data_IF_239365970219
#
_entry.id   IF_239365970219
#
_cell.length_a   1.000
_cell.length_b   1.000
_cell.length_c   1.000
_cell.angle_alpha   90.00
_cell.angle_beta   90.00
_cell.angle_gamma   90.00
#
_symmetry.space_group_name_H-M   'P 1'
#
loop_
_entity.id
_entity.type
_entity.pdbx_description
1 polymer ?
#
# COMPACT_ATOMS: atom_id res chain seq x y z
N UNK A 1 13.87 2.44 16.86
CA UNK A 1 14.94 1.54 15.83
C UNK A 1 15.00 1.85 14.12
N UNK A 2 16.18 2.58 13.58
CA UNK A 2 16.13 2.37 12.26
C UNK A 2 15.79 0.96 11.54
N UNK A 3 14.65 1.11 10.49
CA UNK A 3 15.14 0.11 9.56
C UNK A 3 15.82 0.47 8.56
N UNK A 4 16.23 -1.01 8.33
CA UNK A 4 17.75 -1.19 7.80
C UNK A 4 17.41 -2.03 6.69
N UNK A 5 17.95 -2.02 5.13
CA UNK A 5 18.29 -3.08 4.32
C UNK A 5 18.70 -4.31 4.61
N UNK A 6 19.80 -4.85 5.99
CA UNK A 6 20.30 -5.74 6.69
C UNK A 6 19.69 -6.56 7.34
N UNK A 7 18.55 -5.69 7.73
CA UNK A 7 17.58 -6.64 8.90
C UNK A 7 16.51 -7.43 8.55
N UNK A 8 16.59 -8.59 9.23
CA UNK A 8 15.84 -9.56 8.77
C UNK A 8 14.37 -9.66 8.91
N UNK A 9 13.03 -9.88 7.96
CA UNK A 9 11.89 -9.77 7.92
C UNK A 9 11.09 -10.03 8.85
N UNK A 10 11.69 -10.39 9.86
CA UNK A 10 11.23 -10.52 11.47
C UNK A 10 11.23 -9.66 12.53
N UNK A 11 12.38 -8.69 12.17
CA UNK A 11 12.81 -8.14 12.79
C UNK A 11 11.66 -6.54 12.58
N UNK A 12 11.70 -6.27 11.08
CA UNK A 12 11.37 -5.28 10.28
C UNK A 12 9.64 -5.63 10.73
N UNK A 13 9.22 -6.40 10.44
CA UNK A 13 7.71 -6.79 11.16
C UNK A 13 7.67 -6.59 12.79
N UNK A 14 8.49 -6.72 13.34
CA UNK A 14 8.28 -6.63 15.03
C UNK A 14 8.27 -4.78 15.05
N UNK A 15 9.42 -4.78 14.79
CA UNK A 15 9.18 -3.20 14.17
C UNK A 15 8.51 -2.27 13.85
N UNK A 16 7.84 -2.48 12.57
CA UNK A 16 6.46 -1.46 12.45
C UNK A 16 5.44 -2.51 13.46
N UNK A 17 5.21 -3.39 13.63
CA UNK A 17 4.28 -3.41 14.68
C UNK A 17 4.10 -2.25 15.69
N UNK A 18 5.18 -2.45 16.21
CA UNK A 18 5.62 -1.32 17.84
C UNK A 18 4.89 -0.32 17.37
N UNK A 19 5.90 0.17 16.01
CA UNK A 19 5.10 1.90 15.23
C UNK A 19 3.89 1.65 15.06
N UNK A 20 3.15 0.74 14.53
CA UNK A 20 1.60 0.61 14.83
C UNK A 20 1.11 0.84 15.77
N UNK A 21 1.71 0.60 16.48
CA UNK A 21 1.20 0.16 18.18
C UNK A 21 0.98 1.74 18.66
N UNK A 22 1.89 2.35 18.58
CA UNK A 22 2.23 3.81 19.12
C UNK A 22 1.53 4.64 18.21
N UNK A 23 0.79 4.60 16.95
CA UNK A 23 0.01 5.46 16.37
C UNK A 23 -1.47 5.33 16.47
N UNK A 24 -1.04 3.47 16.95
CA UNK A 24 -2.65 3.59 17.46
C UNK A 24 -3.22 4.54 19.18
N UNK A 25 -2.14 4.24 20.25
CA UNK A 25 -1.89 4.72 21.21
C UNK A 25 -2.26 6.66 20.91
N UNK A 26 -1.55 6.93 20.20
CA UNK A 26 -1.68 8.18 19.85
C UNK A 26 -2.59 8.81 19.54
N UNK A 27 -3.57 7.86 19.35
CA UNK A 27 -4.91 8.24 18.66
C UNK A 27 -6.36 7.49 19.71
N UNK A 28 -5.33 7.54 20.73
CA UNK A 28 -6.30 6.86 21.83
C UNK A 28 -7.47 5.75 21.85
N UNK A 29 -7.33 4.77 20.85
CA UNK A 29 -7.46 3.72 20.16
C UNK A 29 -7.16 2.42 20.41
N UNK A 30 -8.24 1.75 21.11
CA UNK A 30 -7.72 0.10 22.18
C UNK A 30 -7.56 -0.36 20.58
N UNK A 31 -7.42 -1.44 21.21
CA UNK A 31 -6.84 -2.25 19.57
C UNK A 31 -8.34 -2.79 19.09
N UNK A 32 -9.24 -2.85 19.97
CA UNK A 32 -10.60 -3.59 19.55
C UNK A 32 -11.15 -2.81 18.70
N UNK A 33 -11.20 -1.26 18.75
CA UNK A 33 -11.79 -0.08 18.59
C UNK A 33 -10.74 0.06 17.30
N UNK A 34 -9.49 0.29 17.05
CA UNK A 34 -8.96 -0.16 16.12
C UNK A 34 -9.35 -1.39 14.97
N UNK A 35 -9.39 -2.63 15.30
CA UNK A 35 -10.21 -3.64 14.19
C UNK A 35 -11.50 -3.29 13.76
N UNK A 36 -12.07 -2.41 14.56
CA UNK A 36 -13.53 -2.09 14.11
C UNK A 36 -13.66 -1.48 12.98
N UNK A 37 -13.16 -0.21 13.20
CA UNK A 37 -12.65 0.84 12.47
C UNK A 37 -11.82 0.21 11.00
N UNK A 38 -11.10 -0.42 11.26
CA UNK A 38 -10.48 -1.18 9.93
C UNK A 38 -11.40 -1.93 9.66
N UNK A 39 -12.35 -2.73 10.68
CA UNK A 39 -12.72 -3.89 9.35
C UNK A 39 -12.56 -5.03 9.34
N UNK A 40 -11.44 -5.18 10.22
CA UNK A 40 -10.39 -6.46 10.46
C UNK A 40 -10.95 -7.13 11.75
N UNK A 41 -10.62 -8.65 12.07
CA UNK A 41 -10.34 -9.50 13.23
C UNK A 41 -9.49 -8.38 14.42
N UNK A 42 -9.76 -8.49 15.45
CA UNK A 42 -8.78 -7.84 16.73
C UNK A 42 -7.68 -8.87 17.00
N UNK A 43 -7.57 -9.84 16.52
CA UNK A 43 -6.38 -10.71 16.17
C UNK A 43 -5.66 -10.49 15.41
N UNK A 44 -6.16 -9.65 14.69
CA UNK A 44 -5.46 -9.64 12.92
C UNK A 44 -4.46 -8.33 13.48
N UNK A 45 -5.24 -7.07 14.46
CA UNK A 45 -4.36 -6.27 15.34
C UNK A 45 -3.38 -6.58 15.97
N UNK A 46 -3.96 -7.67 17.16
CA UNK A 46 -2.64 -8.09 18.09
C UNK A 46 -1.78 -8.38 17.46
N UNK A 47 -1.66 -9.60 16.26
CA UNK A 47 -0.73 -10.12 16.22
C UNK A 47 0.49 -9.57 15.09
N UNK A 48 -0.39 -8.64 14.39
CA UNK A 48 0.65 -7.38 13.59
C UNK A 48 1.65 -6.48 14.96
N UNK A 49 1.12 -6.05 16.00
CA UNK A 49 1.46 -5.08 17.31
C UNK A 49 2.25 -6.04 17.52
N UNK A 50 2.55 -7.07 18.05
CA UNK A 50 2.80 -8.09 18.18
C UNK A 50 4.28 -8.73 17.69
N UNK A 51 4.21 -8.99 16.38
CA UNK A 51 4.74 -8.96 15.72
C UNK A 51 4.97 -10.48 15.23
N UNK A 52 4.11 -10.96 15.56
CA UNK A 52 3.88 -12.56 15.51
C UNK A 52 3.18 -13.32 14.48
N UNK A 53 2.99 -12.32 13.50
CA UNK A 53 2.28 -12.62 12.49
C UNK A 53 1.56 -11.53 11.08
N UNK A 54 2.14 -11.55 10.05
CA UNK A 54 1.76 -10.14 9.49
C UNK A 54 0.78 -10.76 8.66
N UNK A 55 -0.11 -9.79 8.54
CA UNK A 55 -1.71 -9.71 8.02
C UNK A 55 -1.46 -10.04 6.67
N UNK A 56 -2.62 -9.97 5.93
CA UNK A 56 -2.33 -9.61 4.39
C UNK A 56 -2.62 -8.60 3.43
N UNK A 57 -2.20 -8.30 2.54
CA UNK A 57 -1.95 -6.85 2.34
C UNK A 57 -3.39 -5.99 2.69
N UNK A 58 -4.57 -6.50 2.40
CA UNK A 58 -5.47 -5.93 2.16
C UNK A 58 -5.94 -5.51 3.74
N UNK A 59 -5.50 -6.71 4.03
CA UNK A 59 -5.67 -6.08 5.82
C UNK A 59 -5.24 -5.03 6.70
N UNK A 60 -3.73 -4.64 6.15
CA UNK A 60 -2.72 -4.18 6.72
C UNK A 60 -3.20 -2.53 5.91
N UNK A 61 -3.51 -2.76 4.80
CA UNK A 61 -4.00 -0.88 4.13
C UNK A 61 -5.18 -0.63 5.15
N UNK A 62 -6.07 -1.62 5.32
CA UNK A 62 -7.62 -1.34 6.10
C UNK A 62 -6.64 -0.93 7.78
N UNK A 63 -6.13 -1.22 8.57
CA UNK A 63 -5.34 -0.86 9.21
C UNK A 63 -4.86 0.50 8.96
N UNK A 64 -4.13 0.66 7.96
CA UNK A 64 -3.13 1.98 7.62
C UNK A 64 -4.30 2.83 7.23
N UNK A 65 -5.50 2.61 6.84
CA UNK A 65 -6.36 3.75 6.71
C UNK A 65 -6.80 4.32 7.56
N UNK A 66 -7.43 3.26 8.42
CA UNK A 66 -7.89 3.41 10.09
C UNK A 66 -7.36 4.90 11.11
N UNK A 67 -6.08 4.41 11.13
CA UNK A 67 -4.78 5.22 11.53
C UNK A 67 -4.18 6.51 10.45
N UNK A 68 -5.07 6.25 9.50
CA UNK A 68 -4.74 7.94 8.48
C UNK A 68 -3.00 8.22 8.20
N UNK A 69 -2.65 7.18 7.87
CA UNK A 69 -0.95 6.73 7.01
C UNK A 69 -1.17 6.32 5.67
N UNK A 70 -2.35 5.85 4.86
CA UNK A 70 -2.33 4.99 3.46
C UNK A 70 -1.50 6.15 2.60
N UNK A 71 -1.76 7.43 2.54
CA UNK A 71 -1.05 8.16 1.76
C UNK A 71 0.70 8.21 2.16
N UNK A 72 0.63 7.49 3.02
CA UNK A 72 2.35 7.20 3.14
C UNK A 72 3.11 6.23 2.31
N UNK A 73 1.76 5.23 1.50
CA UNK A 73 2.25 4.44 0.90
C UNK A 73 2.69 5.06 -0.50
N UNK A 74 2.55 6.40 -1.07
CA UNK A 74 3.25 6.88 -2.34
C UNK A 74 4.39 6.85 -2.15
N UNK A 75 4.79 7.25 -0.49
CA UNK A 75 6.66 7.19 -0.51
C UNK A 75 7.26 5.89 -0.64
N UNK A 76 6.75 4.88 -0.01
CA UNK A 76 7.00 3.64 -0.29
C UNK A 76 7.27 3.23 -1.50
N UNK A 77 6.22 3.42 -2.69
CA UNK A 77 5.82 2.90 -3.81
C UNK A 77 5.83 4.03 -4.79
N UNK A 78 6.71 4.73 -4.63
CA UNK A 78 6.15 5.83 -5.67
C UNK A 78 5.31 5.55 -7.04
N UNK A 79 4.82 6.32 -7.90
CA UNK A 79 4.43 6.47 -8.67
C UNK A 79 5.83 6.42 -10.15
N UNK A 80 6.01 5.93 -10.90
CA UNK A 80 7.01 6.10 -11.74
C UNK A 80 7.22 7.38 -12.14
N UNK A 81 8.05 8.16 -12.11
CA UNK A 81 8.11 9.32 -12.96
C UNK A 81 8.75 8.55 -14.80
N UNK A 82 8.60 8.63 -15.69
CA UNK A 82 8.91 8.52 -16.92
C UNK A 82 10.16 9.84 -17.52
N UNK A 83 11.12 9.20 -18.32
CA UNK A 83 12.15 10.17 -18.83
C UNK A 83 11.37 10.93 -19.67
N UNK A 84 12.17 12.20 -20.39
CA UNK A 84 11.44 12.58 -21.26
C UNK A 84 11.73 11.82 -22.10
N UNK A 85 12.42 10.96 -22.64
CA UNK A 85 12.57 10.01 -23.52
C UNK A 85 11.39 9.11 -23.62
N UNK A 86 11.01 8.37 -22.35
CA UNK A 86 9.74 7.85 -22.17
C UNK A 86 8.89 8.25 -22.25
N UNK A 87 8.58 9.47 -22.28
CA UNK A 87 7.14 10.25 -22.17
C UNK A 87 6.86 10.45 -23.87
N UNK A 88 7.66 10.74 -24.64
CA UNK A 88 7.79 10.94 -25.81
C UNK A 88 7.26 9.19 -26.26
N UNK A 89 8.04 8.34 -25.79
CA UNK A 89 7.17 6.78 -26.32
C UNK A 89 5.76 6.53 -26.13
N UNK A 90 5.55 7.01 -24.56
CA UNK A 90 4.43 6.51 -24.37
C UNK A 90 3.06 7.47 -25.33
N UNK A 91 3.43 9.15 -25.59
CA UNK A 91 2.98 9.66 -26.50
C UNK A 91 3.07 9.15 -27.46
N UNK A 92 3.67 8.46 -28.51
CA UNK A 92 3.64 8.00 -29.51
C UNK A 92 2.41 6.60 -29.63
N UNK A 93 2.85 6.03 -28.67
CA UNK A 93 2.08 4.71 -28.60
C UNK A 93 0.73 5.15 -28.20
N UNK A 94 -0.05 5.99 -27.38
CA UNK A 94 -1.11 6.62 -27.13
C UNK A 94 -2.06 6.97 -28.52
N UNK A 95 -0.81 7.77 -29.25
CA UNK A 95 -1.34 8.25 -30.85
C UNK A 95 -1.77 6.83 -31.24
N UNK A 96 -0.41 6.19 -31.39
CA UNK A 96 -1.07 5.05 -32.46
C UNK A 96 -2.60 4.19 -31.81
N UNK A 97 -2.53 4.08 -30.63
CA UNK A 97 -4.05 3.24 -30.14
C UNK A 97 -4.94 4.28 -30.54
N UNK A 98 -4.81 5.60 -30.43
CA UNK A 98 -6.05 6.58 -30.50
C UNK A 98 -6.58 6.16 -32.08
N UNK A 99 -5.53 6.56 -33.19
CA UNK A 99 -5.80 6.04 -34.34
C UNK A 99 -6.01 4.82 -35.23
N UNK A 100 -5.57 3.72 -34.52
CA UNK A 100 -5.71 2.71 -34.75
C UNK A 100 -6.73 1.73 -34.59
N UNK A 101 -7.09 1.74 -33.04
CA UNK A 101 -8.29 1.39 -32.96
C UNK A 101 -9.35 1.63 -32.25
N UNK A 102 -9.97 1.28 -31.68
CA UNK A 102 -11.28 1.81 -30.88
C UNK A 102 -10.62 0.92 -29.60
N UNK A 103 -10.00 1.43 -29.05
CA UNK A 103 -9.62 0.89 -27.61
C UNK A 103 -11.03 0.86 -27.02
N UNK A 104 -11.05 -0.09 -26.51
CA UNK A 104 -11.14 0.50 -25.57
C UNK A 104 -11.25 0.06 -24.47
N UNK A 105 -10.83 0.77 -24.00
CA UNK A 105 -10.27 0.76 -23.69
C UNK A 105 -10.92 0.82 -22.29
N UNK A 106 -10.76 0.44 -22.00
CA UNK A 106 -11.07 0.34 -21.16
C UNK A 106 -10.40 0.19 -20.23
N UNK A 107 -10.40 -0.03 -20.15
CA UNK A 107 -10.18 -0.25 -19.24
C UNK A 107 -9.85 -0.06 -18.87
N UNK A 108 -10.34 0.42 -18.36
CA UNK A 108 -9.44 0.85 -17.34
C UNK A 108 -9.06 0.75 -16.45
N UNK A 109 -8.66 1.30 -16.73
CA UNK A 109 -7.56 1.17 -16.03
C UNK A 109 -7.14 1.40 -15.01
N UNK A 110 -8.10 1.36 -14.52
CA UNK A 110 -7.25 1.12 -13.48
C UNK A 110 -7.60 0.16 -12.89
N UNK A 111 -7.90 -0.48 -13.71
CA UNK A 111 -8.03 -2.10 -13.17
C UNK A 111 -6.97 -2.56 -13.13
N UNK A 112 -6.61 -2.61 -13.46
CA UNK A 112 -5.48 -2.76 -13.07
C UNK A 112 -5.29 -3.12 -13.31
N UNK A 113 -4.64 -3.22 -13.13
CA UNK A 113 -3.99 -3.54 -12.94
C UNK A 113 -3.32 -3.63 -13.06
N UNK A 114 -3.22 -4.28 -12.80
CA UNK A 114 -2.05 -4.33 -12.49
C UNK A 114 -1.17 -4.58 -13.00
N UNK A 115 -1.78 -4.93 -13.31
CA UNK A 115 -1.22 -5.16 -13.44
C UNK A 115 -0.95 -4.75 -13.60
N UNK A 116 -1.32 -4.51 -14.26
CA UNK A 116 -1.03 -4.28 -14.59
C UNK A 116 -0.71 -3.93 -15.10
N UNK A 117 -0.92 -3.53 -14.89
CA UNK A 117 -1.47 -3.08 -15.07
C UNK A 117 -0.66 -2.46 -15.15
N UNK A 118 -0.78 -2.68 -15.03
CA UNK A 118 -0.57 -2.04 -15.16
C UNK A 118 -0.38 -2.19 -14.77
#
# INVERSE_FOLDING_TARGET
MDIQEHMTDDIIVHELGQRLARLRLDKNLTQAQLAHEAGVGVRTVQRLETGTAAPQLTMFIRICRALGIVDHFNLLVPEPIPSPMQQLKMRGKLRQRASGQSMAVGEDPGKWTWADGT
#
